data_IF_054674238997
#
_entry.id   IF_054674238997
#
_cell.length_a   1.000
_cell.length_b   1.000
_cell.length_c   1.000
_cell.angle_alpha   90.00
_cell.angle_beta   90.00
_cell.angle_gamma   90.00
#
_symmetry.space_group_name_H-M   'P 1'
#
loop_
_entity.id
_entity.type
_entity.pdbx_description
1 polymer ?
#
# COMPACT_ATOMS: atom_id res chain seq x y z
N UNK A 1 -14.40 3.07 -5.72
CA UNK A 1 -13.35 4.00 -5.54
C UNK A 1 -13.88 4.37 -6.87
N UNK A 2 -13.70 6.04 -6.59
CA UNK A 2 -13.11 6.23 -7.81
C UNK A 2 -12.10 6.44 -8.63
N UNK A 3 -12.34 5.91 -10.49
CA UNK A 3 -11.16 6.04 -11.30
C UNK A 3 -11.04 7.55 -11.33
N UNK A 4 -9.43 8.08 -11.32
CA UNK A 4 -9.00 9.18 -11.72
C UNK A 4 -9.80 9.67 -12.79
N UNK A 5 -10.21 9.22 -13.87
CA UNK A 5 -10.86 10.05 -15.32
C UNK A 5 -12.19 9.66 -15.30
N UNK A 6 -12.77 9.30 -14.45
CA UNK A 6 -14.71 9.04 -14.52
C UNK A 6 -15.01 10.05 -14.42
N UNK A 7 -16.23 10.19 -15.53
CA UNK A 7 -16.87 11.42 -15.17
C UNK A 7 -18.34 11.40 -15.37
N UNK A 8 -19.13 11.92 -14.64
CA UNK A 8 -20.51 12.32 -13.85
C UNK A 8 -21.31 11.57 -15.48
N UNK A 9 -22.10 10.61 -15.36
CA UNK A 9 -22.98 9.97 -16.34
C UNK A 9 -21.91 8.94 -17.07
N UNK A 10 -20.81 8.22 -16.74
CA UNK A 10 -20.19 7.40 -17.62
C UNK A 10 -20.84 5.76 -16.84
N UNK A 11 -20.80 4.98 -17.87
CA UNK A 11 -20.92 4.11 -17.73
C UNK A 11 -20.30 2.92 -17.22
N UNK A 12 -20.27 2.39 -15.75
CA UNK A 12 -19.27 1.68 -15.56
C UNK A 12 -19.79 -0.06 -15.19
N UNK A 13 -19.55 -1.57 -15.71
CA UNK A 13 -19.57 -2.78 -15.33
C UNK A 13 -18.73 -3.34 -14.73
N UNK A 14 -19.18 -4.55 -14.10
CA UNK A 14 -18.87 -5.23 -13.51
C UNK A 14 -19.21 -6.40 -13.90
N UNK A 15 -18.23 -7.44 -14.61
CA UNK A 15 -18.97 -8.73 -14.82
C UNK A 15 -17.86 -9.56 -15.07
N UNK A 16 -17.69 -11.04 -15.25
CA UNK A 16 -16.33 -11.64 -15.49
C UNK A 16 -15.52 -11.15 -16.99
N UNK A 17 -16.29 -11.02 -18.09
CA UNK A 17 -15.45 -10.22 -18.88
C UNK A 17 -16.48 -8.91 -19.31
N UNK A 18 -15.66 -8.08 -19.67
CA UNK A 18 -16.49 -6.54 -20.15
C UNK A 18 -14.93 -6.02 -21.06
N UNK A 19 -15.75 -5.12 -21.54
CA UNK A 19 -14.78 -4.06 -22.58
C UNK A 19 -13.49 -3.42 -21.01
N UNK A 20 -12.50 -3.07 -21.90
CA UNK A 20 -11.36 -2.69 -21.24
C UNK A 20 -11.56 -1.29 -21.53
N UNK A 21 -12.55 -0.77 -20.31
CA UNK A 21 -12.77 0.87 -20.17
C UNK A 21 -12.29 1.34 -18.95
N UNK A 22 -11.48 2.29 -18.35
CA UNK A 22 -11.13 2.69 -17.17
C UNK A 22 -12.72 2.68 -16.43
N UNK A 23 -12.17 1.98 -15.25
CA UNK A 23 -13.41 1.82 -14.28
C UNK A 23 -14.34 0.39 -13.93
N UNK A 24 -14.05 -0.01 -14.81
CA UNK A 24 -14.70 -1.29 -15.03
C UNK A 24 -14.05 -2.35 -14.65
N UNK A 25 -14.72 -3.32 -13.89
CA UNK A 25 -14.66 -4.64 -13.14
C UNK A 25 -14.38 -6.06 -13.70
N UNK A 26 -13.38 -6.60 -13.70
CA UNK A 26 -13.10 -7.94 -14.42
C UNK A 26 -12.46 -9.04 -13.48
N UNK A 27 -12.36 -10.16 -14.11
CA UNK A 27 -11.06 -10.73 -13.56
C UNK A 27 -9.87 -10.67 -13.96
N UNK A 28 -8.87 -10.81 -13.49
CA UNK A 28 -7.55 -10.89 -13.93
C UNK A 28 -7.39 -11.60 -15.39
N UNK A 29 -7.96 -13.08 -15.43
CA UNK A 29 -7.90 -13.73 -16.42
C UNK A 29 -8.05 -12.66 -18.11
N UNK A 30 -9.31 -11.85 -17.71
CA UNK A 30 -9.30 -11.29 -18.86
C UNK A 30 -8.79 -9.95 -19.16
N UNK A 31 -8.10 -9.29 -17.91
CA UNK A 31 -7.52 -7.98 -18.59
C UNK A 31 -6.30 -8.24 -19.11
N UNK A 32 -5.73 -7.47 -20.06
CA UNK A 32 -4.92 -7.96 -20.67
C UNK A 32 -3.52 -6.94 -19.65
N UNK A 33 -2.44 -7.62 -20.41
CA UNK A 33 -0.99 -7.85 -20.09
C UNK A 33 -0.53 -6.49 -20.34
N UNK A 34 0.12 -5.71 -19.13
CA UNK A 34 0.94 -4.30 -19.49
C UNK A 34 -0.67 -2.96 -18.51
N UNK A 35 -1.64 -3.56 -18.70
CA UNK A 35 -2.85 -3.00 -18.24
C UNK A 35 -2.63 -2.14 -16.65
N UNK A 36 -2.81 -1.17 -16.29
CA UNK A 36 -3.04 -0.42 -15.02
C UNK A 36 -4.19 -0.75 -14.12
N UNK A 37 -4.05 -1.05 -13.11
CA UNK A 37 -5.40 -1.81 -12.34
C UNK A 37 -5.05 -1.51 -10.58
N UNK A 38 -6.35 -1.44 -9.81
CA UNK A 38 -6.39 -0.95 -8.82
C UNK A 38 -7.95 -1.61 -8.16
N UNK A 39 -8.09 -1.21 -6.90
CA UNK A 39 -8.96 -2.58 -6.15
C UNK A 39 -8.90 -3.83 -6.02
N UNK A 40 -7.45 -4.51 -5.98
CA UNK A 40 -7.41 -5.88 -6.44
C UNK A 40 -7.82 -6.41 -5.51
N UNK A 41 -8.43 -8.12 -5.44
CA UNK A 41 -8.74 -8.84 -4.47
C UNK A 41 -7.22 -9.59 -4.74
N UNK A 42 -7.01 -9.86 -2.98
CA UNK A 42 -5.69 -10.67 -2.49
C UNK A 42 -6.46 -12.14 -2.62
N UNK A 43 -7.66 -12.69 -2.47
CA UNK A 43 -8.28 -13.68 -2.69
C UNK A 43 -9.42 -13.60 -3.56
N UNK A 44 -9.95 -14.79 -4.26
CA UNK A 44 -11.22 -14.31 -5.09
C UNK A 44 -12.45 -14.36 -3.77
N UNK A 45 -13.19 -13.57 -4.15
CA UNK A 45 -14.32 -13.25 -3.63
C UNK A 45 -13.93 -12.21 -1.99
N UNK A 46 -12.80 -12.08 -2.09
CA UNK A 46 -12.76 -11.51 -0.56
C UNK A 46 -12.82 -10.03 -0.69
N UNK A 47 -12.76 -9.36 -1.66
CA UNK A 47 -13.16 -7.77 -2.36
C UNK A 47 -11.54 -7.31 -2.43
N UNK A 48 -11.59 -6.21 -2.69
CA UNK A 48 -10.76 -5.67 -3.05
C UNK A 48 -10.06 -5.04 -2.28
N UNK A 49 -8.54 -5.48 -1.76
CA UNK A 49 -7.46 -4.87 -0.41
C UNK A 49 -6.42 -4.47 -1.09
N UNK A 50 -6.00 -4.64 -2.40
CA UNK A 50 -4.94 -3.85 -2.48
C UNK A 50 -4.94 -2.34 -3.52
N UNK A 51 -3.88 -1.53 -3.76
CA UNK A 51 -3.96 -0.58 -5.11
C UNK A 51 -5.19 0.42 -4.56
N UNK A 52 -5.96 0.79 -3.16
CA UNK A 52 -6.93 1.18 -2.93
C UNK A 52 -6.62 2.72 -2.46
N UNK A 53 -5.18 3.20 -1.95
CA UNK A 53 -4.60 4.90 -1.84
C UNK A 53 -5.17 5.84 -3.29
N UNK A 54 -5.12 7.17 -2.27
CA UNK A 54 -5.65 8.05 -3.89
C UNK A 54 -4.21 7.98 -4.85
N UNK A 55 -4.18 8.23 -6.31
CA UNK A 55 -3.42 8.17 -6.56
C UNK A 55 -3.09 6.06 -7.17
N UNK A 56 -3.70 5.63 -6.18
CA UNK A 56 -2.60 3.85 -5.94
C UNK A 56 -3.08 3.39 -7.63
N UNK A 57 -1.70 2.22 -7.76
CA UNK A 57 -2.58 1.15 -8.89
C UNK A 57 -1.32 0.00 -8.72
N UNK A 58 -1.73 -1.25 -9.72
CA UNK A 58 -0.40 -1.89 -10.03
C UNK A 58 -1.17 -2.15 -11.46
N UNK A 59 0.47 -2.94 -11.37
CA UNK A 59 0.55 -3.22 -13.18
C UNK A 59 0.50 -4.65 -13.59
N UNK A 60 -0.26 -5.44 -14.19
CA UNK A 60 0.22 -6.34 -14.72
C UNK A 60 1.29 -6.90 -15.52
N UNK A 61 2.06 -7.77 -15.13
CA UNK A 61 3.14 -7.84 -16.04
C UNK A 61 3.43 -9.15 -16.62
N UNK A 62 2.80 -10.28 -15.79
CA UNK A 62 2.72 -11.54 -16.38
C UNK A 62 1.56 -12.27 -15.96
N UNK A 63 1.05 -13.25 -17.03
CA UNK A 63 -0.02 -14.47 -16.57
C UNK A 63 0.50 -15.60 -16.91
N UNK A 64 0.55 -16.44 -15.76
CA UNK A 64 1.00 -18.10 -15.42
C UNK A 64 0.42 -19.02 -14.94
N UNK A 65 -0.44 -19.56 -15.59
CA UNK A 65 -1.21 -20.78 -15.31
C UNK A 65 -2.34 -20.04 -14.59
N UNK A 66 -2.60 -20.45 -13.00
CA UNK A 66 -3.47 -19.99 -12.91
C UNK A 66 -3.17 -18.25 -11.45
N UNK A 67 -2.04 -18.18 -11.95
CA UNK A 67 -1.54 -16.91 -11.47
C UNK A 67 -1.69 -15.82 -12.35
N UNK A 68 -1.83 -15.11 -12.10
CA UNK A 68 -1.14 -13.41 -12.45
C UNK A 68 -0.55 -12.71 -11.35
N UNK A 69 0.95 -12.14 -12.28
CA UNK A 69 2.06 -11.50 -11.53
C UNK A 69 1.68 -9.92 -11.61
N UNK A 70 1.68 -9.23 -10.47
CA UNK A 70 1.65 -8.08 -10.17
C UNK A 70 2.55 -6.92 -9.80
N UNK A 71 2.48 -6.05 -10.47
CA UNK A 71 3.79 -5.23 -9.94
C UNK A 71 2.90 -3.94 -8.91
N UNK A 72 3.54 -4.17 -7.72
CA UNK A 72 2.80 -3.05 -6.57
C UNK A 72 3.80 -1.83 -6.94
N UNK A 73 2.61 -0.21 -6.48
CA UNK A 73 3.21 0.22 -6.23
C UNK A 73 4.83 0.47 -5.61
N UNK A 74 4.57 -0.08 -4.59
CA UNK A 74 5.78 -0.67 -3.60
C UNK A 74 7.23 -1.25 -4.14
N UNK A 75 6.67 -1.66 -5.32
CA UNK A 75 7.97 -2.15 -6.04
C UNK A 75 7.99 -3.51 -6.21
N UNK A 76 7.00 -4.16 -4.82
CA UNK A 76 6.97 -5.88 -5.01
C UNK A 76 6.20 -6.38 -6.09
N UNK A 77 6.63 -7.58 -6.53
CA UNK A 77 6.62 -8.16 -7.35
C UNK A 77 5.76 -9.76 -7.10
N UNK A 78 4.25 -9.86 -7.22
CA UNK A 78 3.72 -10.92 -6.18
C UNK A 78 2.26 -11.56 -7.11
N UNK A 79 2.48 -12.39 -6.95
CA UNK A 79 1.50 -13.49 -8.18
C UNK A 79 0.05 -13.42 -7.21
N UNK A 80 -0.55 -13.26 -7.86
CA UNK A 80 -2.38 -13.42 -7.01
C UNK A 80 -3.25 -14.66 -7.89
N UNK A 81 -3.48 -15.07 -7.93
CA UNK A 81 -4.60 -15.83 -8.57
C UNK A 81 -5.51 -15.16 -9.28
N UNK A 82 -5.42 -15.56 -10.94
CA UNK A 82 -5.90 -14.96 -11.81
C UNK A 82 -7.34 -14.71 -11.63
N UNK A 83 -8.05 -15.51 -11.14
CA UNK A 83 -9.55 -15.49 -10.99
C UNK A 83 -9.99 -14.21 -10.09
N UNK A 84 -9.15 -13.56 -9.15
CA UNK A 84 -9.34 -12.59 -8.58
C UNK A 84 -9.64 -11.56 -9.23
N UNK A 85 -10.48 -10.27 -8.89
CA UNK A 85 -11.04 -9.36 -9.53
C UNK A 85 -10.19 -7.99 -9.15
N UNK A 86 -10.24 -7.59 -10.19
CA UNK A 86 -9.43 -6.19 -10.49
C UNK A 86 -10.10 -5.08 -11.17
N UNK A 87 -9.99 -3.90 -10.88
CA UNK A 87 -11.11 -2.97 -11.50
C UNK A 87 -9.70 -1.98 -12.13
N UNK A 88 -10.20 -1.60 -13.73
CA UNK A 88 -9.21 -1.02 -14.80
C UNK A 88 -8.70 0.12 -14.27
N UNK A 89 -7.53 0.70 -13.91
CA UNK A 89 -7.21 2.14 -14.25
C UNK A 89 -6.51 2.22 -12.66
N UNK A 90 -6.46 3.41 -12.42
CA UNK A 90 -5.62 4.32 -11.30
C UNK A 90 -7.04 4.49 -10.29
N UNK A 91 -6.38 4.89 -8.96
CA UNK A 91 -7.29 5.33 -7.93
C UNK A 91 -7.25 6.70 -8.74
N UNK A 92 -8.38 7.54 -8.31
CA UNK A 92 -8.30 9.15 -8.11
C UNK A 92 -7.79 9.79 -7.09
N UNK A 93 -7.61 10.95 -7.40
CA UNK A 93 -7.03 12.12 -6.43
C UNK A 93 -5.58 11.67 -6.55
N UNK A 94 -5.08 11.69 -7.15
CA UNK A 94 -3.49 11.39 -7.21
C UNK A 94 -2.52 12.92 -6.56
N UNK A 95 -2.98 13.83 -6.64
CA UNK A 95 -2.22 15.35 -5.88
C UNK A 95 -1.99 15.13 -4.88
N UNK A 96 -2.77 13.89 -3.70
CA UNK A 96 -3.49 13.82 -2.26
C UNK A 96 -2.48 14.11 -1.54
N UNK A 97 -0.88 13.65 -2.04
CA UNK A 97 0.71 13.68 -1.58
C UNK A 97 0.96 15.33 -1.12
N UNK A 98 0.32 15.50 -2.52
CA UNK A 98 0.80 17.50 -2.49
C UNK A 98 0.54 18.30 -1.49
N UNK A 99 -1.08 17.93 -0.87
CA UNK A 99 -1.60 18.50 0.27
C UNK A 99 -0.57 19.34 1.61
N UNK A 100 -0.67 20.56 1.50
CA UNK A 100 0.10 21.07 2.78
C UNK A 100 -0.80 20.86 3.87
N UNK A 101 -1.11 21.16 5.74
CA UNK A 101 -1.51 20.67 5.99
C UNK A 101 -1.71 22.74 7.20
N UNK A 102 -0.46 23.10 7.00
CA UNK A 102 -0.19 24.54 7.57
C UNK A 102 0.05 24.57 8.74
N UNK A 103 -0.84 24.03 10.05
CA UNK A 103 -1.08 24.49 10.90
C UNK A 103 -1.17 22.92 11.69
N UNK A 104 -1.00 22.79 12.71
CA UNK A 104 -0.91 21.57 14.13
C UNK A 104 -2.38 21.37 14.16
N UNK A 105 -3.50 22.12 14.18
CA UNK A 105 -4.65 21.76 14.51
C UNK A 105 -5.65 21.19 13.26
N UNK A 106 -5.13 21.06 12.01
CA UNK A 106 -5.58 20.46 10.64
C UNK A 106 -5.12 18.97 11.25
N UNK A 107 -4.28 18.88 11.56
CA UNK A 107 -3.73 17.36 11.98
C UNK A 107 -4.73 17.05 13.01
N UNK A 108 -5.03 17.32 13.72
CA UNK A 108 -6.18 17.01 14.74
C UNK A 108 -7.48 16.97 14.49
N UNK A 109 -7.79 17.51 13.66
CA UNK A 109 -8.99 17.29 13.00
C UNK A 109 -9.19 15.60 11.97
N UNK A 110 -8.16 15.29 11.47
CA UNK A 110 -8.12 13.91 11.28
C UNK A 110 -7.86 12.64 12.06
N UNK A 111 -7.78 13.44 13.37
CA UNK A 111 -7.88 12.26 14.48
C UNK A 111 -6.03 12.13 15.03
N UNK A 112 -5.80 12.73 14.46
CA UNK A 112 -4.03 12.18 14.40
C UNK A 112 -3.63 13.36 15.80
N UNK A 113 -3.18 12.28 16.92
CA UNK A 113 -2.64 13.36 17.91
C UNK A 113 -1.10 13.35 17.90
N UNK A 114 -0.42 14.33 18.66
CA UNK A 114 1.28 15.02 18.60
C UNK A 114 1.58 13.87 19.13
N UNK A 115 2.66 13.31 18.84
CA UNK A 115 3.48 12.28 19.09
C UNK A 115 4.80 13.06 20.08
N UNK A 116 4.94 12.05 20.98
CA UNK A 116 6.45 12.62 21.79
C UNK A 116 7.51 11.56 21.11
N UNK A 117 8.76 12.56 21.39
CA UNK A 117 9.81 11.37 20.61
C UNK A 117 10.97 10.95 21.61
N UNK A 118 10.86 9.60 21.45
CA UNK A 118 11.82 8.92 22.77
C UNK A 118 12.72 9.53 23.64
N UNK A 119 13.69 10.45 22.44
CA UNK A 119 14.80 11.12 23.42
C UNK A 119 13.95 12.21 24.03
N UNK A 120 13.18 12.49 24.67
CA UNK A 120 11.74 13.86 25.30
C UNK A 120 11.62 12.75 26.62
N UNK A 121 12.17 11.70 26.72
CA UNK A 121 11.18 10.93 27.84
C UNK A 121 12.04 10.33 29.15
N UNK A 122 11.60 9.79 29.87
CA UNK A 122 12.63 9.46 31.14
C UNK A 122 12.99 7.83 30.26
N UNK A 123 14.52 7.26 30.75
CA UNK A 123 14.37 6.12 30.61
C UNK A 123 13.69 4.60 30.71
N UNK A 124 12.55 5.40 31.69
CA UNK A 124 11.86 4.29 32.03
C UNK A 124 10.95 4.21 30.77
N UNK A 125 10.10 5.06 30.37
CA UNK A 125 9.63 5.03 29.44
C UNK A 125 9.98 5.08 27.85
N UNK A 126 10.74 5.12 27.54
CA UNK A 126 11.86 4.95 26.42
C UNK A 126 13.36 4.18 26.31
N UNK A 127 13.73 3.42 25.30
CA UNK A 127 15.33 3.36 25.25
C UNK A 127 15.84 4.42 24.91
N UNK A 128 15.50 5.74 24.57
CA UNK A 128 16.06 6.85 24.08
C UNK A 128 16.24 7.69 25.34
N UNK A 129 15.30 7.93 26.31
CA UNK A 129 15.35 8.74 27.54
C UNK A 129 15.91 8.55 28.39
N UNK A 130 16.36 10.21 28.97
CA UNK A 130 16.97 9.97 29.88
C UNK A 130 18.53 10.93 29.66
N UNK A 131 19.70 10.83 30.26
CA UNK A 131 20.83 11.56 29.76
C UNK A 131 20.84 13.34 30.22
N UNK A 132 21.79 13.72 30.71
CA UNK A 132 21.99 15.15 30.91
C UNK A 132 21.78 16.27 29.47
N UNK A 133 20.98 16.80 29.20
CA UNK A 133 20.58 18.00 28.55
C UNK A 133 20.33 16.98 27.41
N UNK A 134 20.22 17.67 25.96
CA UNK A 134 20.15 16.62 24.54
C UNK A 134 20.78 15.50 24.34
N UNK A 135 20.85 14.26 24.42
CA UNK A 135 20.98 13.39 23.98
C UNK A 135 20.66 13.13 22.86
N UNK A 136 21.48 12.45 21.75
CA UNK A 136 21.97 12.00 20.53
C UNK A 136 20.79 10.40 20.55
N UNK A 137 21.22 9.48 21.90
CA UNK A 137 20.49 8.58 22.15
C UNK A 137 21.24 6.99 22.00
N UNK A 138 22.82 7.17 22.07
CA UNK A 138 24.10 6.52 22.08
C UNK A 138 23.61 5.23 22.25
N UNK A 139 22.63 4.35 21.55
CA UNK A 139 22.37 2.87 21.20
C UNK A 139 21.38 2.84 19.63
N UNK A 140 21.69 1.74 19.48
CA UNK A 140 20.75 1.67 17.80
C UNK A 140 19.37 2.03 18.33
N UNK A 141 19.04 3.14 16.93
CA UNK A 141 17.64 3.35 17.47
C UNK A 141 16.36 2.32 17.52
N UNK A 142 15.67 2.39 18.63
CA UNK A 142 14.65 1.32 18.87
C UNK A 142 13.01 2.15 19.22
N UNK A 143 12.47 0.69 19.36
CA UNK A 143 11.18 1.95 19.34
C UNK A 143 11.21 1.48 20.91
N UNK A 144 9.76 2.27 21.35
CA UNK A 144 9.52 2.11 22.67
C UNK A 144 9.15 0.64 23.56
N UNK A 145 9.36 -0.46 22.90
CA UNK A 145 9.36 -2.14 23.14
C UNK A 145 10.93 -2.48 22.89
N UNK A 146 11.96 -1.75 22.91
CA UNK A 146 13.16 -2.24 22.54
C UNK A 146 13.60 -2.99 20.83
N UNK A 147 12.46 -2.78 20.39
CA UNK A 147 12.53 -3.43 18.95
C UNK A 147 13.72 -2.24 18.31
N UNK A 148 14.81 -2.93 17.55
CA UNK A 148 15.56 -1.83 16.63
C UNK A 148 14.53 -1.62 15.11
N UNK A 149 14.86 0.01 15.38
CA UNK A 149 13.63 0.38 14.37
C UNK A 149 14.35 0.65 12.56
N UNK A 150 15.87 0.78 12.91
CA UNK A 150 16.49 1.08 11.49
C UNK A 150 17.06 -0.40 10.72
N UNK A 151 16.52 -0.72 9.82
CA UNK A 151 17.18 -1.79 9.21
C UNK A 151 16.31 -3.40 9.32
N UNK A 152 15.93 -3.28 10.86
CA UNK A 152 15.64 -4.84 11.28
C UNK A 152 14.28 -4.97 10.44
N UNK A 153 14.23 -6.43 9.43
CA UNK A 153 13.15 -7.12 9.06
C UNK A 153 11.76 -8.01 9.74
N UNK A 154 10.93 -7.04 10.10
CA UNK A 154 9.78 -7.58 10.83
C UNK A 154 8.82 -8.73 10.28
N UNK A 155 9.20 -9.37 9.10
CA UNK A 155 8.05 -10.38 8.09
C UNK A 155 8.70 -11.50 8.79
N UNK A 156 7.53 -12.45 9.56
CA UNK A 156 7.75 -14.07 9.63
C UNK A 156 7.30 -14.39 8.78
N UNK A 157 6.22 -14.12 8.33
CA UNK A 157 5.53 -15.42 7.65
C UNK A 157 5.76 -16.02 6.57
N UNK A 158 6.14 -17.28 6.19
CA UNK A 158 6.89 -17.83 5.18
C UNK A 158 5.43 -18.34 4.14
N UNK A 159 4.37 -18.78 4.70
CA UNK A 159 3.52 -19.29 3.84
C UNK A 159 3.26 -18.70 2.87
N UNK A 160 3.32 -17.31 2.63
CA UNK A 160 3.22 -15.89 1.37
C UNK A 160 4.67 -15.81 0.64
N UNK A 161 5.56 -16.30 0.90
CA UNK A 161 6.85 -16.22 0.30
C UNK A 161 7.11 -16.96 -1.15
N UNK A 162 6.41 -17.79 -1.06
CA UNK A 162 6.42 -18.43 -2.54
C UNK A 162 5.39 -17.97 -3.78
N UNK A 163 4.59 -16.97 -3.13
CA UNK A 163 3.75 -15.77 -3.64
C UNK A 163 4.71 -14.29 -4.29
N UNK A 164 5.59 -14.11 -3.74
CA UNK A 164 6.42 -12.98 -4.06
C UNK A 164 7.64 -13.58 -4.85
N UNK A 165 7.47 -12.97 -5.85
CA UNK A 165 8.96 -13.02 -7.03
C UNK A 165 9.53 -12.02 -6.89
N UNK A 166 9.46 -10.90 -6.41
CA UNK A 166 10.07 -9.70 -5.99
C UNK A 166 9.67 -8.99 -4.51
N UNK A 167 10.51 -8.85 -3.58
CA UNK A 167 10.55 -7.79 -2.43
C UNK A 167 10.67 -6.50 -3.00
N UNK A 168 9.94 -5.70 -2.43
CA UNK A 168 10.26 -4.24 -2.70
C UNK A 168 11.35 -3.87 -1.96
N UNK A 169 12.23 -2.65 -2.62
CA UNK A 169 13.14 -1.81 -2.63
C UNK A 169 15.08 -2.74 -2.35
N UNK A 170 14.34 -4.43 -2.73
CA UNK A 170 15.41 -5.02 -4.02
C UNK A 170 15.94 -4.27 -5.30
N UNK A 171 16.99 -3.48 -5.58
CA UNK A 171 16.89 -2.91 -6.85
C UNK A 171 17.62 -3.65 -7.86
#
# INVERSE_FOLDING_TARGET
MLHQRLQIGSKVLSAEQTEISPGNSMKMSNIPLGTNVHCVEMKPGKGGQIARSAGASARIVAKEGIYTTLRLQSGEMRKILSECRATIGVVSNSENNLRSFGKAGAKRWKGIRPTVRGVAMNPIDHPHGGGEGRTSGGRHPSSPWGMPTKGFKTRKNTRSDNLIVRRRGKR
#
